data_IF_709691575769
#
_entry.id   IF_709691575769
#
_cell.length_a   1.000
_cell.length_b   1.000
_cell.length_c   1.000
_cell.angle_alpha   90.00
_cell.angle_beta   90.00
_cell.angle_gamma   90.00
#
_symmetry.space_group_name_H-M   'P 1'
#
loop_
_entity.id
_entity.type
_entity.pdbx_description
1 polymer ?
#
# COMPACT_ATOMS: atom_id res chain seq x y z
N UNK A 1 -22.79 4.98 5.57
CA UNK A 1 -21.64 5.43 5.88
C UNK A 1 -21.54 5.01 7.01
N UNK A 2 -20.26 4.78 7.62
CA UNK A 2 -19.78 5.04 9.05
C UNK A 2 -19.27 6.57 9.69
N UNK A 3 -19.72 7.10 10.41
CA UNK A 3 -19.05 8.00 11.08
C UNK A 3 -17.58 7.74 11.70
N UNK A 4 -16.25 7.95 11.92
CA UNK A 4 -14.87 8.19 12.30
C UNK A 4 -14.60 9.32 12.51
N UNK A 5 -14.29 9.84 14.00
CA UNK A 5 -13.54 10.95 14.09
C UNK A 5 -11.96 10.43 13.99
N UNK A 6 -11.53 10.87 13.44
CA UNK A 6 -10.07 11.06 13.02
C UNK A 6 -9.08 12.03 13.37
N UNK A 7 -7.73 12.22 13.66
CA UNK A 7 -7.08 13.53 14.00
C UNK A 7 -6.07 13.51 12.63
N UNK A 8 -6.12 14.63 12.23
CA UNK A 8 -6.02 14.90 10.93
C UNK A 8 -4.64 16.04 11.13
N UNK A 9 -3.80 16.44 10.41
CA UNK A 9 -2.50 17.44 10.32
C UNK A 9 -3.29 18.42 9.75
N UNK A 10 -3.26 19.75 9.87
CA UNK A 10 -3.41 21.31 9.81
C UNK A 10 -3.99 20.95 8.11
N UNK A 11 -2.96 21.03 7.39
CA UNK A 11 -2.14 20.87 6.28
C UNK A 11 -3.47 20.06 5.55
N UNK A 12 -3.79 19.03 5.88
CA UNK A 12 -4.95 18.21 5.30
C UNK A 12 -6.05 18.61 5.54
N UNK A 13 -6.25 19.59 6.85
CA UNK A 13 -7.70 19.82 6.75
C UNK A 13 -8.05 20.87 6.16
N UNK A 14 -7.27 21.89 5.61
CA UNK A 14 -6.90 23.54 5.50
C UNK A 14 -7.48 23.02 3.60
N UNK A 15 -7.09 21.65 2.96
CA UNK A 15 -7.18 20.94 1.90
C UNK A 15 -8.48 21.03 1.18
N UNK A 16 -8.64 20.22 2.48
CA UNK A 16 -10.32 19.90 2.79
C UNK A 16 -11.09 21.74 2.83
N UNK A 17 -10.83 22.29 3.37
CA UNK A 17 -11.63 23.86 3.04
C UNK A 17 -11.76 24.18 2.04
N UNK A 18 -10.37 24.21 1.46
CA UNK A 18 -10.51 24.79 -0.48
C UNK A 18 -10.60 23.85 -1.36
N UNK A 19 -11.44 22.40 -0.96
CA UNK A 19 -12.12 21.87 -1.66
C UNK A 19 -13.41 22.35 -1.83
N UNK A 20 -13.96 22.48 -0.65
CA UNK A 20 -15.16 22.81 -0.33
C UNK A 20 -15.41 24.01 -0.91
N UNK A 21 -14.32 25.30 -0.97
CA UNK A 21 -14.37 26.64 -1.18
C UNK A 21 -14.67 26.64 -2.93
N UNK A 22 -13.77 26.04 -3.61
CA UNK A 22 -13.97 25.62 -5.06
C UNK A 22 -15.13 25.29 -5.69
N UNK A 23 -15.57 24.45 -4.74
CA UNK A 23 -17.13 23.45 -5.13
C UNK A 23 -16.46 22.34 -6.07
N UNK A 24 -15.17 22.10 -5.50
CA UNK A 24 -15.11 20.14 -5.75
C UNK A 24 -15.86 19.34 -4.83
N UNK A 25 -15.79 19.82 -3.30
CA UNK A 25 -17.02 19.08 -2.69
C UNK A 25 -17.46 19.88 -2.03
N UNK A 26 -19.01 19.16 -1.67
CA UNK A 26 -20.23 19.64 -0.92
C UNK A 26 -20.52 19.65 0.73
N UNK A 27 -18.94 19.30 1.11
CA UNK A 27 -19.09 19.39 2.49
C UNK A 27 -17.34 18.96 2.82
N UNK A 28 -17.21 19.26 3.60
CA UNK A 28 -15.39 18.93 4.83
C UNK A 28 -15.76 17.33 4.64
N UNK A 29 -16.56 16.75 4.77
CA UNK A 29 -16.49 15.05 5.23
C UNK A 29 -16.32 14.68 3.71
N UNK A 30 -17.23 15.17 2.76
CA UNK A 30 -17.31 15.14 1.08
C UNK A 30 -15.32 14.81 1.05
N UNK A 31 -14.85 15.98 1.21
CA UNK A 31 -13.68 16.35 0.59
C UNK A 31 -13.24 15.32 1.10
N UNK A 32 -12.53 14.79 2.39
CA UNK A 32 -11.82 13.74 3.19
C UNK A 32 -12.34 12.91 2.46
N UNK A 33 -13.72 12.13 2.45
CA UNK A 33 -14.08 10.88 1.35
C UNK A 33 -12.91 11.06 -0.03
N UNK A 34 -12.85 11.83 -0.61
CA UNK A 34 -12.26 12.24 -2.12
C UNK A 34 -10.83 12.04 -1.56
N UNK A 35 -10.14 12.44 -0.69
CA UNK A 35 -8.65 12.59 -0.32
C UNK A 35 -8.39 11.29 0.81
N UNK A 36 -8.79 10.25 1.18
CA UNK A 36 -9.04 8.90 1.06
C UNK A 36 -8.89 8.22 0.10
N UNK A 37 -9.96 8.48 -0.72
CA UNK A 37 -10.26 7.68 -2.12
C UNK A 37 -9.42 7.90 -2.79
N UNK A 38 -8.80 8.86 -3.20
CA UNK A 38 -7.34 8.33 -3.84
C UNK A 38 -6.25 7.85 -3.22
N UNK A 39 -6.32 8.04 -1.94
CA UNK A 39 -5.11 6.92 -1.09
C UNK A 39 -5.18 5.72 -1.35
N UNK A 40 -6.40 5.22 -0.88
CA UNK A 40 -7.16 3.68 -1.14
C UNK A 40 -6.67 2.91 -1.80
N UNK A 41 -6.35 3.12 -3.38
CA UNK A 41 -5.83 2.30 -4.19
C UNK A 41 -4.34 1.92 -4.14
N UNK A 42 -3.09 3.07 -3.40
CA UNK A 42 -1.79 2.41 -3.06
C UNK A 42 -1.88 1.53 -1.61
N UNK A 43 -2.96 1.53 -0.72
CA UNK A 43 -3.10 1.22 0.29
C UNK A 43 -3.66 -0.44 -0.02
N UNK A 44 -4.34 -0.28 -0.86
CA UNK A 44 -4.67 -1.99 -1.47
C UNK A 44 -3.77 -2.60 -1.83
N UNK A 45 -2.69 -2.29 -3.11
CA UNK A 45 -1.45 -2.40 -3.38
C UNK A 45 -0.48 -2.96 -2.74
N UNK A 46 -0.20 -2.27 -1.16
CA UNK A 46 1.06 -2.23 -0.29
C UNK A 46 0.38 -3.89 0.42
N UNK A 47 -1.06 -3.60 0.82
CA UNK A 47 -1.68 -5.05 2.15
C UNK A 47 -1.52 -6.32 1.28
N UNK A 48 -1.55 -6.39 -0.41
CA UNK A 48 -1.79 -7.78 -1.22
C UNK A 48 -0.03 -7.98 -1.69
N UNK A 49 0.81 -6.97 -1.28
CA UNK A 49 2.11 -7.17 -1.71
C UNK A 49 2.68 -7.67 -0.29
N UNK A 50 2.13 -6.59 1.07
CA UNK A 50 2.57 -7.71 2.13
C UNK A 50 2.17 -9.37 2.31
N UNK A 51 0.36 -9.69 2.08
CA UNK A 51 -0.21 -10.81 1.64
C UNK A 51 1.30 -11.65 1.16
N UNK A 52 1.38 -11.26 -0.06
CA UNK A 52 1.83 -12.18 -0.84
C UNK A 52 3.66 -12.48 -0.41
N UNK A 53 4.22 -11.81 0.27
CA UNK A 53 5.61 -12.43 1.35
C UNK A 53 5.30 -12.64 2.19
N UNK A 54 4.39 -12.88 3.01
CA UNK A 54 3.90 -13.13 3.81
C UNK A 54 3.65 -14.63 3.41
N UNK A 55 2.84 -15.10 2.44
CA UNK A 55 2.56 -16.46 1.97
C UNK A 55 4.20 -17.46 1.28
N UNK A 56 4.53 -16.70 0.64
CA UNK A 56 6.11 -17.02 0.40
C UNK A 56 6.84 -17.54 1.29
N UNK A 57 7.09 -16.43 2.34
CA UNK A 57 7.67 -16.62 3.86
C UNK A 57 7.22 -18.16 3.95
N UNK A 58 6.26 -18.38 4.07
CA UNK A 58 5.45 -19.36 5.19
C UNK A 58 5.44 -20.36 4.23
N UNK A 59 5.46 -20.60 2.84
CA UNK A 59 5.66 -21.59 2.23
C UNK A 59 7.01 -21.78 2.33
N UNK A 60 7.98 -21.39 2.31
CA UNK A 60 9.56 -21.87 2.62
C UNK A 60 9.96 -22.17 3.58
N UNK A 61 9.18 -21.68 5.06
CA UNK A 61 9.53 -22.17 6.34
C UNK A 61 8.81 -23.30 5.92
N UNK A 62 7.83 -23.67 5.16
CA UNK A 62 7.34 -25.37 5.36
C UNK A 62 7.91 -25.97 4.69
N UNK A 63 8.52 -25.72 3.44
CA UNK A 63 8.75 -26.56 2.07
C UNK A 63 10.43 -26.57 2.20
N UNK A 64 10.99 -25.97 2.37
CA UNK A 64 11.78 -25.47 2.16
C UNK A 64 12.03 -24.61 0.60
N UNK A 65 13.70 -24.55 0.47
CA UNK A 65 13.80 -23.78 -1.06
C UNK A 65 12.87 -24.79 -2.29
N UNK A 66 12.38 -24.32 -3.03
CA UNK A 66 11.35 -25.22 -4.24
C UNK A 66 12.57 -25.50 -5.59
N UNK A 67 13.87 -25.39 -4.88
CA UNK A 67 14.96 -25.76 -5.91
C UNK A 67 16.50 -26.10 -4.87
N UNK A 68 16.84 -26.50 -5.51
CA UNK A 68 18.71 -26.54 -5.19
C UNK A 68 19.64 -24.93 -6.19
N UNK A 69 20.04 -24.43 -4.49
CA UNK A 69 20.62 -23.13 -4.97
C UNK A 69 21.84 -23.43 -6.03
N UNK A 70 22.11 -22.70 -6.94
CA UNK A 70 23.20 -22.62 -7.65
C UNK A 70 24.58 -22.60 -6.11
N UNK A 71 25.66 -23.30 -6.65
CA UNK A 71 26.37 -22.29 -5.96
C UNK A 71 27.35 -21.41 -6.64
N UNK A 72 28.41 -21.33 -5.66
CA UNK A 72 28.83 -19.79 -5.92
C UNK A 72 29.96 -20.12 -7.75
N UNK A 73 30.01 -21.79 -7.91
CA UNK A 73 30.83 -21.91 -8.24
C UNK A 73 30.22 -22.24 -9.86
N UNK A 74 29.10 -22.85 -10.01
CA UNK A 74 28.20 -22.76 -10.80
C UNK A 74 27.46 -21.68 -12.01
N UNK A 75 27.94 -20.47 -10.93
CA UNK A 75 27.39 -19.16 -11.80
C UNK A 75 28.65 -18.90 -12.00
N UNK A 76 29.65 -18.83 -11.97
CA UNK A 76 31.35 -18.74 -12.49
C UNK A 76 31.40 -19.26 -14.14
N UNK A 77 30.87 -20.46 -13.89
CA UNK A 77 31.16 -21.07 -14.84
C UNK A 77 30.13 -20.68 -16.56
N UNK A 78 29.48 -20.01 -15.85
CA UNK A 78 28.35 -19.46 -16.96
C UNK A 78 28.71 -18.15 -17.33
N UNK A 79 29.75 -17.54 -17.13
CA UNK A 79 30.42 -16.26 -17.71
C UNK A 79 31.55 -16.98 -18.62
N UNK A 80 32.17 -17.85 -18.10
CA UNK A 80 33.23 -17.65 -19.31
C UNK A 80 32.93 -19.12 -20.46
#
# INVERSE_FOLDING_TARGET
MKIVTIKVKDEYYELAEQMVEVGLARSKNEAFNFLISYGINKAKEEIERKKRVKELTDKWLKEGLPFELPTSNDVISDRE
#
